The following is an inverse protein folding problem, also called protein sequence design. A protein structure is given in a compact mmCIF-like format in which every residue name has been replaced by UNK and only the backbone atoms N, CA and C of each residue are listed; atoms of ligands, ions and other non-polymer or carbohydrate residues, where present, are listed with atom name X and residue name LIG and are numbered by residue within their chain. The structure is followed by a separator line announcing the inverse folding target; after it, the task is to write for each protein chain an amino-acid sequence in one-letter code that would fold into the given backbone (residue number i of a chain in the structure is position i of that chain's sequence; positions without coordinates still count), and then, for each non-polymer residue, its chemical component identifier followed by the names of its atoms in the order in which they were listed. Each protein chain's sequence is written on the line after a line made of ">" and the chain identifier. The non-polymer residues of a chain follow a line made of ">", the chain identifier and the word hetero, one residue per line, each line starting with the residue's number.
data_IF_890933059041
#
_entry.id   IF_890933059041
#
_cell.length_a   1.000
_cell.length_b   1.000
_cell.length_c   1.000
_cell.angle_alpha   90.00
_cell.angle_beta   90.00
_cell.angle_gamma   90.00
#
_symmetry.space_group_name_H-M   'P 1'
#
loop_
_entity.id
_entity.type
_entity.pdbx_description
1 polymer ?
#
# COMPACT_ATOMS: atom_id res chain seq x y z
N UNK A 1 11.50 -14.46 14.09
CA UNK A 1 10.41 -13.93 13.62
C UNK A 1 10.58 -12.80 12.84
N UNK A 2 10.06 -12.77 11.16
CA UNK A 2 10.53 -11.43 10.28
C UNK A 2 9.57 -10.26 10.61
N UNK A 3 10.31 -9.10 10.61
CA UNK A 3 9.09 -8.57 10.85
C UNK A 3 8.43 -7.77 9.99
N UNK A 4 7.31 -8.82 10.31
CA UNK A 4 6.20 -8.59 9.11
C UNK A 4 5.01 -7.33 9.19
N UNK A 5 5.78 -6.10 9.70
CA UNK A 5 5.15 -4.95 9.76
C UNK A 5 5.97 -3.92 10.32
N UNK A 6 6.02 -3.39 9.01
CA UNK A 6 6.88 -1.61 8.99
C UNK A 6 6.57 -1.10 8.04
N UNK A 7 6.05 -1.39 6.64
CA UNK A 7 5.58 -0.95 5.50
C UNK A 7 4.31 -0.42 6.26
N UNK A 8 3.26 -0.86 6.48
CA UNK A 8 2.25 -0.55 6.68
C UNK A 8 1.77 0.61 7.57
N UNK A 9 2.68 0.86 8.72
CA UNK A 9 2.82 1.63 9.19
C UNK A 9 3.18 3.26 8.38
N UNK A 10 4.46 2.68 8.07
CA UNK A 10 5.49 3.54 6.99
C UNK A 10 4.28 4.17 6.00
N UNK A 11 3.30 3.73 5.33
CA UNK A 11 2.35 3.71 4.27
C UNK A 11 1.53 5.08 4.52
N UNK A 12 1.07 4.65 6.53
CA UNK A 12 0.07 5.62 7.04
C UNK A 12 0.92 6.58 7.63
N UNK A 13 2.01 6.40 7.64
CA UNK A 13 2.95 8.07 8.51
C UNK A 13 3.57 8.47 6.69
N UNK A 14 3.42 8.26 5.64
CA UNK A 14 4.34 8.55 4.83
C UNK A 14 4.09 10.52 4.55
N UNK A 15 2.64 10.86 4.85
CA UNK A 15 2.49 12.53 5.50
C UNK A 15 2.88 13.15 6.82
N UNK A 16 3.13 12.32 7.60
CA UNK A 16 3.12 12.50 8.91
C UNK A 16 3.93 12.18 9.24
N UNK A 17 5.25 13.51 9.23
CA UNK A 17 6.49 13.99 10.17
C UNK A 17 6.66 13.17 10.77
N UNK A 18 7.66 12.65 10.52
CA UNK A 18 9.32 12.27 11.51
C UNK A 18 9.90 13.24 12.11
N UNK A 19 8.73 13.45 13.15
CA UNK A 19 9.67 14.40 14.41
C UNK A 19 11.08 13.46 14.99
N UNK A 20 12.25 13.96 14.38
CA UNK A 20 13.26 13.94 15.16
C UNK A 20 13.59 13.43 16.55
N UNK A 21 13.97 11.38 16.78
CA UNK A 21 14.13 11.55 17.71
C UNK A 21 15.81 12.00 17.66
N UNK A 22 16.07 12.38 18.90
CA UNK A 22 17.32 13.08 18.62
C UNK A 22 18.18 11.77 19.51
N UNK A 23 19.49 11.49 18.76
CA UNK A 23 20.37 10.68 19.33
C UNK A 23 20.71 9.94 20.34
N UNK A 24 20.80 9.12 20.60
CA UNK A 24 21.32 8.18 22.02
C UNK A 24 22.30 7.59 20.91
N UNK A 25 23.37 7.66 21.10
CA UNK A 25 24.86 6.75 20.35
C UNK A 25 24.33 5.15 21.20
N UNK A 26 24.09 3.92 20.82
CA UNK A 26 24.53 2.74 21.33
C UNK A 26 26.01 2.12 21.12
N UNK A 27 26.10 2.04 22.46
CA UNK A 27 27.19 1.86 23.03
C UNK A 27 27.35 0.29 22.67
N UNK A 28 28.76 -0.50 21.95
CA UNK A 28 28.59 -1.45 21.77
C UNK A 28 28.94 -2.41 22.27
N UNK A 29 27.96 -4.08 21.89
CA UNK A 29 28.20 -5.04 22.48
C UNK A 29 29.43 -5.95 22.67
N UNK A 30 29.87 -6.92 23.17
CA UNK A 30 30.77 -7.99 22.81
C UNK A 30 30.36 -8.99 22.05
N UNK A 31 31.32 -9.41 21.21
CA UNK A 31 31.33 -10.30 20.34
C UNK A 31 30.99 -12.33 21.40
N UNK A 32 30.38 -12.84 20.50
CA UNK A 32 30.47 -14.06 21.41
C UNK A 32 30.45 -15.24 20.18
N UNK A 33 31.13 -15.34 20.12
CA UNK A 33 31.63 -16.96 19.66
C UNK A 33 30.61 -17.86 19.41
N UNK A 34 30.33 -18.94 18.82
CA UNK A 34 29.60 -19.83 18.35
C UNK A 34 29.76 -21.04 17.14
N UNK A 35 30.27 -22.34 17.73
CA UNK A 35 31.00 -23.17 17.00
C UNK A 35 30.30 -23.79 15.73
N UNK A 36 31.24 -24.04 14.80
CA UNK A 36 30.92 -25.02 13.60
C UNK A 36 30.32 -26.26 13.94
N UNK A 37 29.28 -26.94 12.94
CA UNK A 37 29.09 -28.25 13.32
C UNK A 37 28.43 -29.11 12.13
N UNK A 38 29.17 -29.80 11.45
CA UNK A 38 29.06 -30.48 10.01
C UNK A 38 28.47 -31.29 9.72
N UNK A 39 28.48 -31.85 8.60
CA UNK A 39 27.76 -33.45 7.99
C UNK A 39 26.44 -33.49 8.67
N UNK A 40 25.53 -33.72 6.61
CA UNK A 40 25.37 -35.48 6.46
C UNK A 40 24.62 -35.22 4.93
N UNK A 41 24.93 -35.86 4.12
CA UNK A 41 24.95 -36.41 2.98
C UNK A 41 23.33 -37.13 2.54
N UNK A 42 22.52 -36.50 1.10
CA UNK A 42 21.97 -37.92 0.28
C UNK A 42 20.48 -38.77 0.58
N UNK A 43 20.06 -38.49 -0.28
CA UNK A 43 18.86 -39.59 -0.92
C UNK A 43 18.75 -39.21 -2.09
N UNK A 44 18.71 -39.10 -3.21
CA UNK A 44 18.00 -39.05 -4.56
C UNK A 44 16.96 -39.78 -4.77
N UNK A 45 15.69 -39.49 -5.26
CA UNK A 45 14.76 -40.08 -5.87
C UNK A 45 15.04 -40.06 -7.15
N UNK A 46 13.89 -41.24 -7.89
CA UNK A 46 14.08 -40.87 -9.32
C UNK A 46 13.17 -40.40 -9.97
N UNK A 47 12.79 -39.87 -11.44
CA UNK A 47 12.22 -38.98 -11.74
C UNK A 47 11.12 -39.48 -12.22
N UNK A 48 9.87 -39.19 -11.79
CA UNK A 48 8.33 -39.43 -12.43
C UNK A 48 7.98 -38.42 -13.11
N UNK A 49 7.32 -39.45 -14.32
CA UNK A 49 6.42 -39.16 -15.43
C UNK A 49 5.94 -37.90 -15.95
N UNK A 50 6.50 -37.11 -17.07
CA UNK A 50 5.46 -36.08 -17.20
C UNK A 50 4.49 -36.35 -17.91
N UNK A 51 3.39 -35.60 -17.40
CA UNK A 51 1.55 -35.79 -17.57
C UNK A 51 1.93 -34.48 -18.40
N UNK A 52 1.63 -34.51 -19.56
CA UNK A 52 1.52 -32.93 -20.62
C UNK A 52 -0.26 -32.42 -20.01
N UNK A 53 -0.15 -31.91 -19.02
CA UNK A 53 -0.95 -31.13 -18.79
C UNK A 53 -1.82 -29.41 -20.12
N UNK A 54 -2.73 -30.07 -20.63
CA UNK A 54 -3.30 -29.21 -21.46
C UNK A 54 -4.01 -27.75 -21.28
N UNK A 55 -2.79 -26.97 -20.74
CA UNK A 55 -3.20 -25.39 -20.21
C UNK A 55 -4.22 -24.79 -21.30
N UNK A 56 -5.53 -24.95 -20.62
CA UNK A 56 -6.31 -24.11 -20.26
C UNK A 56 -6.17 -22.71 -20.83
N UNK A 57 -6.42 -21.99 -21.51
CA UNK A 57 -5.77 -20.50 -21.62
C UNK A 57 -7.19 -19.47 -21.20
N UNK A 58 -6.93 -19.58 -19.39
CA UNK A 58 -8.32 -18.66 -18.96
C UNK A 58 -8.35 -17.36 -19.57
N UNK A 59 -9.27 -16.94 -20.04
CA UNK A 59 -9.70 -15.66 -20.68
C UNK A 59 -9.55 -14.77 -19.58
N UNK A 60 -8.70 -13.56 -19.44
CA UNK A 60 -8.53 -12.51 -17.97
C UNK A 60 -10.14 -11.62 -18.87
N UNK A 61 -11.14 -11.39 -18.13
CA UNK A 61 -12.34 -10.47 -18.08
C UNK A 61 -11.80 -9.02 -17.43
N UNK A 62 -11.14 -8.02 -18.86
CA UNK A 62 -11.42 -7.24 -18.15
C UNK A 62 -12.54 -6.38 -17.51
N UNK A 63 -12.27 -5.56 -17.04
CA UNK A 63 -13.03 -4.52 -15.81
C UNK A 63 -13.31 -3.35 -16.77
N UNK A 64 -14.36 -2.75 -17.45
CA UNK A 64 -14.77 -1.89 -17.86
C UNK A 64 -14.33 -0.54 -17.01
N UNK A 65 -14.17 0.74 -17.80
CA UNK A 65 -14.35 2.00 -16.64
C UNK A 65 -15.24 1.75 -15.91
N UNK A 66 -15.71 2.79 -14.55
CA UNK A 66 -16.72 2.63 -13.98
C UNK A 66 -17.42 4.28 -14.37
N UNK A 67 -16.69 4.88 -14.85
CA UNK A 67 -18.11 6.44 -15.40
C UNK A 67 -16.84 6.91 -16.70
N UNK A 68 -17.29 7.80 -17.30
CA UNK A 68 -16.47 8.35 -18.44
C UNK A 68 -15.56 9.50 -17.96
N UNK A 69 -14.49 9.17 -18.68
CA UNK A 69 -13.17 10.10 -17.90
C UNK A 69 -12.17 9.54 -17.62
N UNK A 70 -12.53 8.31 -16.46
CA UNK A 70 -11.74 7.57 -15.46
C UNK A 70 -10.61 7.12 -16.81
N UNK A 71 -9.07 7.13 -16.14
CA UNK A 71 -8.19 6.23 -16.61
C UNK A 71 -7.48 4.87 -15.76
N UNK A 72 -7.07 3.84 -16.41
CA UNK A 72 -6.70 2.59 -15.88
C UNK A 72 -4.98 2.97 -15.84
N UNK A 73 -4.97 2.51 -14.79
CA UNK A 73 -3.40 2.99 -14.08
C UNK A 73 -2.92 1.61 -13.59
N UNK A 74 -1.79 0.43 -14.48
CA UNK A 74 -0.99 -0.71 -13.99
C UNK A 74 -0.23 -0.47 -14.05
N UNK A 75 0.09 -1.16 -12.61
CA UNK A 75 1.85 -1.11 -12.03
C UNK A 75 1.99 -2.18 -11.04
N UNK A 76 3.24 -2.84 -10.47
CA UNK A 76 3.41 -3.81 -9.45
C UNK A 76 2.57 -4.66 -9.06
N UNK A 77 1.78 -5.17 -10.15
CA UNK A 77 0.95 -6.40 -10.14
C UNK A 77 -0.45 -6.15 -9.80
N UNK A 78 -1.22 -5.03 -10.21
CA UNK A 78 -2.06 -4.52 -9.60
C UNK A 78 -2.46 -3.44 -11.05
N UNK A 79 -4.28 -3.58 -10.70
CA UNK A 79 -4.70 -2.10 -11.63
C UNK A 79 -5.82 -1.72 -11.35
N UNK A 80 -6.56 -0.83 -11.46
CA UNK A 80 -6.68 0.63 -10.63
C UNK A 80 -7.63 1.90 -11.92
N UNK A 81 -8.63 1.97 -11.79
CA UNK A 81 -9.38 2.91 -12.30
C UNK A 81 -9.65 4.31 -11.55
N UNK A 82 -8.68 5.37 -11.81
CA UNK A 82 -8.91 6.27 -11.16
C UNK A 82 -9.65 7.86 -11.90
N UNK A 83 -10.59 8.64 -11.81
CA UNK A 83 -10.77 9.85 -12.41
C UNK A 83 -9.71 10.41 -12.80
N UNK A 84 -10.07 10.92 -14.25
CA UNK A 84 -9.07 11.63 -15.39
C UNK A 84 -8.02 12.91 -14.64
N UNK A 85 -8.45 13.44 -13.86
CA UNK A 85 -8.02 14.04 -12.68
C UNK A 85 -7.00 14.00 -11.86
N UNK A 86 -6.89 12.75 -12.21
CA UNK A 86 -5.61 11.93 -11.09
C UNK A 86 -4.48 12.31 -12.19
N UNK A 87 -3.26 12.14 -11.60
CA UNK A 87 -1.81 12.36 -12.02
C UNK A 87 -0.68 11.49 -11.05
N UNK A 88 -0.30 10.70 -11.83
CA UNK A 88 0.93 9.70 -10.99
C UNK A 88 1.41 8.61 -12.20
N UNK A 89 1.43 7.40 -11.07
CA UNK A 89 1.95 5.85 -12.15
C UNK A 89 2.54 5.42 -10.62
N UNK A 90 3.81 4.10 -11.12
CA UNK A 90 4.42 3.85 -11.01
C UNK A 90 5.52 3.88 -9.94
N UNK A 91 6.04 4.06 -9.13
CA UNK A 91 7.19 4.86 -8.54
C UNK A 91 8.34 4.32 -8.84
N UNK A 92 8.70 2.87 -9.47
CA UNK A 92 10.17 2.38 -9.78
C UNK A 92 9.81 2.62 -11.15
N UNK A 93 9.61 3.50 -12.49
CA UNK A 93 8.81 3.81 -13.57
C UNK A 93 8.80 5.14 -13.51
N UNK A 94 8.38 5.74 -12.49
CA UNK A 94 7.75 7.47 -13.00
C UNK A 94 8.24 8.21 -11.87
N UNK A 95 9.45 7.78 -11.18
CA UNK A 95 9.84 8.45 -10.10
C UNK A 95 10.08 9.78 -9.83
N UNK A 96 11.11 10.27 -11.67
CA UNK A 96 11.23 11.85 -10.92
C UNK A 96 10.10 12.93 -11.03
N UNK A 97 9.06 12.22 -12.23
CA UNK A 97 7.34 12.53 -12.22
C UNK A 97 7.13 13.07 -10.98
N UNK A 98 6.89 11.83 -10.54
CA UNK A 98 6.11 11.79 -9.02
C UNK A 98 6.76 12.55 -7.96
N UNK A 99 8.08 12.69 -7.97
CA UNK A 99 8.77 13.17 -6.56
C UNK A 99 9.26 14.76 -7.03
N UNK A 100 9.06 15.28 -8.39
CA UNK A 100 8.71 16.46 -8.71
C UNK A 100 7.50 17.21 -8.29
N UNK A 101 6.81 16.34 -8.84
CA UNK A 101 4.57 16.76 -8.80
C UNK A 101 4.48 16.74 -7.19
N UNK A 102 5.03 15.92 -5.94
CA UNK A 102 4.80 16.45 -4.77
C UNK A 102 5.43 17.46 -4.61
N UNK A 103 6.96 17.80 -4.91
CA UNK A 103 7.31 18.96 -4.09
C UNK A 103 6.62 20.78 -4.85
N UNK A 104 6.19 20.05 -6.28
CA UNK A 104 5.47 21.68 -6.73
C UNK A 104 4.28 21.65 -5.56
N UNK A 105 3.81 20.37 -5.45
CA UNK A 105 2.41 20.58 -4.46
C UNK A 105 2.44 21.65 -3.16
N UNK A 106 3.69 20.99 -2.22
CA UNK A 106 3.82 21.88 -1.73
C UNK A 106 5.11 21.48 -1.13
N UNK A 107 6.42 22.52 -0.57
CA UNK A 107 7.53 22.22 -0.63
C UNK A 107 8.06 21.57 0.70
N UNK A 108 7.04 21.61 1.71
CA UNK A 108 6.92 20.92 2.77
C UNK A 108 7.07 19.60 2.99
N UNK A 109 7.15 18.88 2.01
CA UNK A 109 6.52 17.39 1.05
C UNK A 109 8.09 16.94 0.58
N UNK A 110 9.35 17.70 0.91
CA UNK A 110 10.32 17.33 0.35
C UNK A 110 11.04 15.67 0.84
N UNK A 111 10.52 15.51 2.15
CA UNK A 111 10.97 14.33 2.82
C UNK A 111 10.01 12.96 2.36
N UNK A 112 8.90 13.73 2.24
CA UNK A 112 8.10 12.83 0.78
C UNK A 112 8.79 12.22 0.03
N UNK A 113 9.06 13.32 -1.27
CA UNK A 113 9.91 13.18 -2.37
C UNK A 113 10.79 12.49 -1.99
N UNK A 114 11.31 12.48 -1.23
CA UNK A 114 13.03 12.13 -1.21
C UNK A 114 12.76 10.70 -0.59
N UNK A 115 11.82 10.70 0.79
CA UNK A 115 11.61 8.77 0.99
C UNK A 115 11.07 7.75 -0.42
N UNK A 116 10.45 8.58 -1.20
CA UNK A 116 9.53 8.04 -2.68
C UNK A 116 11.13 7.15 -3.60
N UNK A 117 12.38 8.82 -3.47
CA UNK A 117 12.98 8.57 -4.36
C UNK A 117 14.12 6.94 -3.80
N UNK A 118 13.77 7.17 -2.49
CA UNK A 118 15.29 6.11 -1.51
C UNK A 118 14.77 5.07 -1.60
N UNK A 119 12.78 4.75 -1.83
CA UNK A 119 12.47 3.08 -2.06
C UNK A 119 10.99 3.04 -2.77
N UNK A 120 11.33 3.48 -4.41
CA UNK A 120 10.78 3.49 -5.58
C UNK A 120 9.83 2.07 -5.40
N UNK A 121 10.40 0.95 -4.91
CA UNK A 121 9.65 -0.02 -4.83
C UNK A 121 8.68 -0.36 -3.70
N UNK A 122 8.97 0.25 -2.50
CA UNK A 122 7.50 0.20 -1.82
C UNK A 122 6.01 0.45 -2.36
N UNK A 123 5.60 1.24 -3.47
CA UNK A 123 4.43 1.59 -4.03
C UNK A 123 4.23 0.87 -5.09
N UNK A 124 3.36 -0.30 -5.34
CA UNK A 124 3.31 -0.47 -6.48
C UNK A 124 2.32 0.68 -7.38
N UNK A 125 1.67 1.73 -7.06
CA UNK A 125 0.92 2.55 -7.86
C UNK A 125 1.27 3.50 -6.69
N UNK A 126 1.44 4.75 -7.07
CA UNK A 126 1.09 6.69 -6.29
C UNK A 126 0.24 7.32 -7.16
N UNK A 127 -0.90 8.79 -6.80
CA UNK A 127 -1.43 9.30 -7.74
C UNK A 127 -1.88 10.20 -6.97
N UNK A 128 -1.72 11.37 -7.73
CA UNK A 128 -2.42 12.66 -6.82
C UNK A 128 -3.88 13.59 -7.54
N UNK A 129 -4.94 14.05 -6.60
CA UNK A 129 -5.68 14.34 -7.41
C UNK A 129 -5.36 15.93 -7.99
N UNK A 130 -5.45 16.62 -8.85
CA UNK A 130 -5.04 17.63 -9.47
C UNK A 130 -5.80 19.14 -9.46
N UNK A 131 -7.19 18.45 -9.09
CA UNK A 131 -8.07 19.24 -8.55
C UNK A 131 -8.11 19.40 -6.58
N UNK A 132 -7.57 20.81 -6.57
CA UNK A 132 -7.29 20.76 -4.99
C UNK A 132 -8.85 21.08 -4.31
N UNK A 133 -8.89 20.73 -3.27
CA UNK A 133 -10.34 20.57 -1.89
C UNK A 133 -10.24 21.65 -1.44
N UNK A 134 -10.99 22.15 -0.51
CA UNK A 134 -11.05 23.74 -0.16
C UNK A 134 -9.77 23.83 1.53
N UNK A 135 -9.20 22.75 1.67
CA UNK A 135 -8.45 22.14 2.32
C UNK A 135 -7.04 22.32 1.75
N UNK A 136 -5.79 23.10 2.18
CA UNK A 136 -4.40 22.52 1.69
C UNK A 136 -3.69 21.59 1.78
N UNK A 137 -4.68 20.15 1.84
CA UNK A 137 -4.69 19.06 2.10
C UNK A 137 -4.32 18.41 0.08
N UNK A 138 -3.20 17.81 -0.52
CA UNK A 138 -3.63 16.64 -1.80
C UNK A 138 -3.65 15.59 -1.44
N UNK A 139 -5.23 15.85 -1.95
CA UNK A 139 -6.03 14.30 -2.50
C UNK A 139 -5.26 13.64 -3.68
N UNK A 140 -5.01 12.44 -2.36
CA UNK A 140 -4.22 10.94 -2.83
C UNK A 140 -4.19 9.88 -2.78
N UNK A 141 -3.94 8.92 -4.06
CA UNK A 141 -4.14 7.42 -3.93
C UNK A 141 -2.40 6.99 -3.37
N UNK A 142 -2.80 5.61 -2.91
CA UNK A 142 -1.50 5.08 -2.79
C UNK A 142 -1.87 3.46 -2.84
N UNK A 143 -1.14 2.95 -3.19
CA UNK A 143 -0.75 1.37 -3.02
C UNK A 143 0.28 0.33 -3.18
N UNK A 144 -0.22 -0.27 -1.73
CA UNK A 144 1.08 -0.80 -1.36
C UNK A 144 1.29 -2.46 -1.53
N UNK A 145 1.84 -3.38 -1.62
CA UNK A 145 1.62 -4.85 -1.49
C UNK A 145 2.39 -5.53 0.07
N UNK A 146 2.22 -6.04 0.24
CA UNK A 146 2.63 -6.93 1.11
C UNK A 146 2.68 -8.45 1.50
N UNK A 147 3.76 -9.20 1.69
CA UNK A 147 3.66 -10.88 1.57
C UNK A 147 2.98 -11.36 2.60
N UNK A 148 1.86 -11.48 2.60
CA UNK A 148 0.69 -12.50 3.39
C UNK A 148 0.84 -14.13 3.60
N UNK A 149 1.39 -14.84 4.38
CA UNK A 149 1.65 -16.13 4.80
C UNK A 149 0.38 -16.86 4.08
N UNK A 150 -0.35 -17.75 3.31
CA UNK A 150 -1.33 -18.23 2.95
C UNK A 150 -2.38 -18.86 4.41
N UNK A 151 -1.93 -19.40 5.27
CA UNK A 151 -2.26 -19.42 6.55
C UNK A 151 -2.93 -18.12 7.28
N UNK A 152 -2.64 -16.62 7.11
CA UNK A 152 -3.05 -15.80 7.86
C UNK A 152 -4.55 -15.24 7.12
N UNK A 153 -5.40 -15.30 7.67
CA UNK A 153 -6.75 -14.28 7.27
C UNK A 153 -6.57 -12.82 7.50
N UNK A 154 -7.53 -12.33 6.94
CA UNK A 154 -7.49 -10.63 7.00
C UNK A 154 -8.00 -10.54 8.10
N UNK A 155 -8.46 -10.95 8.93
CA UNK A 155 -8.87 -10.71 10.58
C UNK A 155 -7.49 -10.57 11.53
N UNK A 156 -6.67 -11.54 11.36
CA UNK A 156 -5.72 -11.67 11.99
C UNK A 156 -4.68 -10.67 11.39
N UNK A 157 -4.68 -10.61 10.31
CA UNK A 157 -3.84 -9.15 9.51
C UNK A 157 -4.14 -8.24 10.01
N UNK A 158 -5.73 -7.67 10.20
CA UNK A 158 -6.22 -6.57 10.57
C UNK A 158 -5.62 -6.36 12.24
N UNK A 159 -5.79 -6.96 12.53
CA UNK A 159 -5.63 -7.09 14.19
C UNK A 159 -4.00 -6.81 14.52
N UNK A 160 -2.76 -7.57 14.30
CA UNK A 160 -1.67 -7.16 14.00
C UNK A 160 -1.36 -5.79 13.48
N UNK A 161 -2.27 -5.62 12.48
CA UNK A 161 -1.99 -3.98 11.52
C UNK A 161 -2.45 -2.42 13.05
N UNK A 162 -3.78 -3.14 13.62
CA UNK A 162 -4.21 -2.35 14.68
C UNK A 162 -2.94 -2.12 16.00
N UNK A 163 -2.68 -3.08 16.11
CA UNK A 163 -1.67 -3.51 17.18
C UNK A 163 -0.50 -2.49 16.77
N UNK A 164 -0.41 -2.21 15.20
CA UNK A 164 1.12 -1.39 15.22
C UNK A 164 0.83 -0.24 14.70
N UNK A 165 -0.63 0.22 14.38
CA UNK A 165 -0.62 2.15 14.11
C UNK A 165 -0.34 2.39 15.84
N UNK A 166 0.46 3.90 14.95
CA UNK A 166 0.87 5.12 16.21
C UNK A 166 -0.44 5.40 16.63
N UNK A 167 -0.32 5.58 17.64
CA UNK A 167 -1.06 6.24 18.67
C UNK A 167 -2.40 7.67 18.29
N UNK A 168 -1.62 8.29 17.23
CA UNK A 168 -2.18 9.34 16.57
C UNK A 168 -2.92 9.17 15.01
N UNK A 169 -2.89 7.35 15.07
CA UNK A 169 -4.33 7.41 13.85
C UNK A 169 -5.37 6.97 15.25
N UNK A 170 -6.16 7.89 14.23
CA UNK A 170 -8.06 7.37 15.35
C UNK A 170 -8.65 6.66 14.38
N UNK A 171 -8.70 5.31 14.11
CA UNK A 171 -9.78 4.68 13.13
C UNK A 171 -11.34 5.01 13.93
N UNK A 172 -11.94 5.35 12.99
CA UNK A 172 -13.73 5.96 13.39
C UNK A 172 -14.54 4.52 12.90
N UNK A 173 -13.77 3.65 11.22
CA UNK A 173 -14.81 2.96 10.98
C UNK A 173 -14.11 1.75 10.60
N UNK A 174 -14.53 0.60 10.74
CA UNK A 174 -14.45 -0.87 10.07
C UNK A 174 -15.13 -1.46 9.46
N UNK A 175 -14.90 -2.06 8.19
CA UNK A 175 -16.08 -2.61 7.75
C UNK A 175 -15.37 -3.78 7.21
N UNK A 176 -15.80 -5.10 6.87
CA UNK A 176 -15.63 -6.30 6.45
C UNK A 176 -16.37 -6.15 5.23
N UNK A 177 -15.87 -6.59 4.18
CA UNK A 177 -16.26 -6.03 2.52
C UNK A 177 -15.44 -7.01 1.42
N UNK A 178 -16.15 -7.35 0.24
CA UNK A 178 -15.37 -8.11 -0.92
C UNK A 178 -15.39 -7.03 -1.85
N UNK A 179 -13.77 -6.98 -2.43
CA UNK A 179 -13.52 -5.98 -3.85
C UNK A 179 -13.54 -7.00 -4.87
N UNK A 180 -14.15 -7.25 -5.70
CA UNK A 180 -13.89 -8.09 -6.82
C UNK A 180 -13.64 -9.47 -6.66
N UNK A 181 -14.71 -9.81 -5.56
CA UNK A 181 -14.95 -11.27 -5.00
C UNK A 181 -13.59 -11.73 -4.68
N UNK A 182 -12.72 -10.84 -3.74
CA UNK A 182 -11.77 -11.00 -2.40
C UNK A 182 -11.92 -10.15 -1.56
N UNK A 183 -11.61 -10.90 -0.23
CA UNK A 183 -12.50 -10.71 0.66
C UNK A 183 -11.29 -9.47 1.08
N UNK A 184 -12.12 -8.43 1.89
CA UNK A 184 -11.39 -6.90 2.33
C UNK A 184 -11.61 -6.28 3.10
N UNK A 185 -11.07 -5.40 3.90
CA UNK A 185 -11.40 -4.56 5.27
C UNK A 185 -11.68 -3.22 4.85
N UNK A 186 -12.73 -2.65 4.44
CA UNK A 186 -12.55 -1.04 4.81
C UNK A 186 -12.03 -0.55 6.12
N UNK A 187 -11.05 0.50 6.54
CA UNK A 187 -10.64 1.21 7.53
C UNK A 187 -11.18 2.88 7.20
N UNK A 188 -12.23 3.37 7.84
CA UNK A 188 -11.85 5.01 7.88
C UNK A 188 -10.76 5.41 8.93
N UNK A 189 -9.84 6.42 9.07
CA UNK A 189 -9.03 6.79 9.84
C UNK A 189 -8.93 8.10 9.65
N UNK A 190 -8.75 8.94 10.59
CA UNK A 190 -8.19 9.94 10.82
C UNK A 190 -7.25 10.23 11.98
N UNK A 191 -6.54 11.78 11.59
CA UNK A 191 -4.78 12.14 11.82
C UNK A 191 -4.94 13.47 11.70
N UNK A 192 -3.84 13.91 12.23
CA UNK A 192 -3.15 15.22 12.25
C UNK A 192 -2.12 15.20 11.42
N UNK A 193 -1.73 16.02 10.60
CA UNK A 193 -0.20 15.68 9.56
C UNK A 193 0.09 17.18 9.10
N UNK A 194 0.97 17.54 9.38
CA UNK A 194 1.67 18.96 8.85
C UNK A 194 0.52 20.12 9.54
N UNK A 195 0.10 19.57 10.89
CA UNK A 195 -0.80 20.96 11.18
C UNK A 195 -2.84 20.80 10.62
N UNK A 196 -2.62 19.75 9.77
CA UNK A 196 -3.74 19.49 9.10
C UNK A 196 -4.50 18.07 9.21
N UNK A 197 -5.70 18.59 9.80
CA UNK A 197 -6.38 17.28 9.73
C UNK A 197 -6.79 16.82 8.35
N UNK A 198 -6.58 15.48 8.55
CA UNK A 198 -6.65 14.20 7.02
C UNK A 198 -7.62 12.77 7.94
N UNK A 199 -8.18 12.80 7.13
CA UNK A 199 -9.06 11.83 6.91
C UNK A 199 -8.89 10.51 5.52
N UNK A 200 -8.49 9.19 5.67
CA UNK A 200 -8.52 8.12 4.62
C UNK A 200 -9.41 7.30 4.56
N UNK A 201 -9.39 6.49 3.53
CA UNK A 201 -10.28 5.24 3.11
C UNK A 201 -9.05 4.78 2.96
N UNK A 202 -8.80 3.34 4.10
CA UNK A 202 -7.91 2.41 3.96
C UNK A 202 -8.48 0.93 3.28
N UNK A 203 -8.46 0.36 2.31
CA UNK A 203 -8.60 -0.73 1.53
C UNK A 203 -7.51 -1.96 2.18
N UNK A 204 -8.05 -2.99 2.66
CA UNK A 204 -6.97 -4.25 2.85
C UNK A 204 -7.54 -4.81 2.14
N UNK A 205 -6.88 -5.84 0.96
CA UNK A 205 -7.61 -6.60 -0.19
C UNK A 205 -6.23 -8.07 0.21
N UNK A 206 -7.14 -8.84 0.24
CA UNK A 206 -6.53 -10.39 0.45
C UNK A 206 -6.54 -11.00 -1.07
N UNK A 207 -5.00 -10.70 -1.01
CA UNK A 207 -5.00 -11.98 -2.65
C UNK A 207 -4.22 -13.12 -2.10
N UNK A 208 -3.61 -13.82 -2.83
CA UNK A 208 -3.42 -15.61 -2.15
C UNK A 208 -2.28 -15.30 -1.39
N UNK A 209 -0.98 -14.98 -1.36
CA UNK A 209 0.60 -14.82 -1.11
C UNK A 209 0.91 -13.04 -0.71
N UNK A 210 0.09 -12.51 -0.87
CA UNK A 210 -0.19 -11.18 -0.32
C UNK A 210 -1.45 -10.25 -0.01
N UNK A 211 -1.33 -9.15 0.94
CA UNK A 211 -1.93 -8.59 0.92
C UNK A 211 -1.66 -7.06 0.60
N UNK A 212 -3.06 -6.59 -0.23
CA UNK A 212 -2.63 -5.06 -0.83
C UNK A 212 -3.70 -4.01 -0.09
N UNK A 213 -2.86 -2.81 -0.06
CA UNK A 213 -3.30 -1.94 0.83
C UNK A 213 -3.62 -0.50 -0.07
N UNK A 214 -5.12 0.13 -0.51
CA UNK A 214 -5.13 0.85 -0.91
C UNK A 214 -5.42 1.97 -0.43
N UNK A 215 -4.57 3.12 -0.34
CA UNK A 215 -4.91 4.14 1.06
C UNK A 215 -5.54 5.73 -0.23
N UNK A 216 -6.77 5.95 0.36
CA UNK A 216 -7.04 7.42 -0.30
C UNK A 216 -7.06 8.08 0.63
N UNK A 217 -6.13 9.57 0.60
CA UNK A 217 -6.16 10.05 1.63
C UNK A 217 -6.74 11.59 1.28
N UNK A 218 -7.30 12.42 2.01
CA UNK A 218 -7.85 14.02 1.65
C UNK A 218 -8.17 14.70 3.10
N UNK A 219 -8.04 15.91 3.13
CA UNK A 219 -8.48 16.88 4.14
C UNK A 219 -9.51 16.36 4.53
N UNK A 220 -10.16 16.47 5.92
CA UNK A 220 -11.01 15.90 7.12
C UNK A 220 -12.44 16.50 6.43
N UNK A 221 -12.65 17.56 6.02
CA UNK A 221 -13.90 18.70 5.52
C UNK A 221 -14.02 18.12 4.44
N UNK A 222 -13.37 17.80 3.23
CA UNK A 222 -13.70 17.29 1.91
C UNK A 222 -13.75 15.73 2.02
N UNK A 223 -13.84 15.10 3.07
CA UNK A 223 -13.74 13.62 2.85
C UNK A 223 -14.92 12.91 2.90
N UNK A 224 -16.14 13.43 3.43
CA UNK A 224 -17.72 12.92 3.00
C UNK A 224 -18.08 13.18 1.87
N UNK A 225 -17.61 14.27 0.91
CA UNK A 225 -17.59 14.49 -0.23
C UNK A 225 -17.03 13.69 -1.05
N UNK A 226 -15.88 13.44 -1.70
CA UNK A 226 -15.19 12.62 -1.93
C UNK A 226 -15.08 11.08 -1.83
N UNK A 227 -15.37 10.69 -0.35
CA UNK A 227 -15.94 9.29 -0.03
C UNK A 227 -16.83 8.29 -1.26
N UNK A 228 -17.55 8.39 -1.40
CA UNK A 228 -18.18 8.01 -2.90
C UNK A 228 -17.34 7.54 -3.81
N UNK A 229 -16.01 8.23 -4.77
CA UNK A 229 -15.14 8.31 -5.31
C UNK A 229 -14.01 7.59 -5.22
N UNK A 230 -13.73 7.43 -4.09
CA UNK A 230 -12.32 6.78 -2.97
C UNK A 230 -13.16 4.76 -3.02
N UNK A 231 -14.71 5.15 -3.01
CA UNK A 231 -15.21 3.53 -2.80
C UNK A 231 -15.35 3.01 -4.70
N UNK A 232 -15.33 3.70 -5.37
CA UNK A 232 -15.49 3.37 -7.10
C UNK A 232 -14.30 3.19 -7.12
N UNK A 233 -13.65 3.98 -7.11
CA UNK A 233 -11.65 3.45 -7.29
C UNK A 233 -11.25 2.12 -6.32
N UNK A 234 -11.60 2.26 -5.13
CA UNK A 234 -11.38 0.48 -4.43
C UNK A 234 -11.98 -0.56 -5.38
N UNK A 235 -13.39 -0.12 -5.87
CA UNK A 235 -13.89 -1.23 -6.01
C UNK A 235 -13.68 -1.61 -7.73
N UNK A 236 -12.93 -0.22 -8.30
CA UNK A 236 -12.43 -0.80 -9.80
C UNK A 236 -10.98 -1.60 -9.81
N UNK A 237 -10.69 -1.68 -8.04
CA UNK A 237 -8.86 -2.67 -7.81
C UNK A 237 -8.98 -4.47 -8.13
N UNK A 238 -8.32 -4.46 -9.30
CA UNK A 238 -8.25 -5.77 -9.63
C UNK A 238 -6.69 -6.42 -9.07
N UNK A 239 -5.74 -7.40 -8.94
CA UNK A 239 -5.18 -7.74 -8.77
C UNK A 239 -4.78 -8.47 -10.01
N UNK A 240 -3.73 -8.80 -10.78
CA UNK A 240 -3.19 -9.06 -11.97
C UNK A 240 -2.52 -10.32 -11.64
N UNK A 241 -2.61 -11.09 -13.05
CA UNK A 241 -1.98 -12.99 -12.73
C UNK A 241 -0.94 -13.05 -13.02
#
# INVERSE_FOLDING_TARGET
>A
MKKISTLLILNLLLLGGLFGCGGSTPEPAEEATTSEVEVTEETETPPTAAEEEEAESVEQVEVAAPEEGWKKFEGGGASIWLPGTYDGGVPSEDLEFIATRIREINPDFEQIATMIEQNPDMFSLLAFDSEIGEQPFLTNINIISEALPSNLTIETYLDITKQQLPAQFNIVEEEFIEINSKPAVRLIIELEMAGSLVKESVYIVRGDNKAWVITCATGKEDFETRRPIFEKMANSFTIDS
#
